data_IF_286431742395
#
_entry.id   IF_286431742395
#
_cell.length_a   1.000
_cell.length_b   1.000
_cell.length_c   1.000
_cell.angle_alpha   90.00
_cell.angle_beta   90.00
_cell.angle_gamma   90.00
#
_symmetry.space_group_name_H-M   'P 1'
#
loop_
_entity.id
_entity.type
_entity.pdbx_description
1 polymer ?
#
# COMPACT_ATOMS: atom_id res chain seq x y z
N UNK A 1 -17.31 10.28 17.12
CA UNK A 1 -15.84 9.91 16.80
C UNK A 1 -15.87 10.93 15.33
N UNK A 2 -15.07 11.49 15.31
CA UNK A 2 -14.95 12.21 14.37
C UNK A 2 -14.27 12.09 13.18
N UNK A 3 -14.12 11.07 12.39
CA UNK A 3 -13.76 10.85 11.39
C UNK A 3 -12.11 12.01 10.44
N UNK A 4 -11.18 11.15 10.79
CA UNK A 4 -9.67 12.58 10.61
C UNK A 4 -10.34 12.20 9.03
N UNK A 5 -10.27 13.67 8.55
CA UNK A 5 -10.37 13.95 6.96
C UNK A 5 -8.45 13.87 6.63
N UNK A 6 -8.62 12.44 6.13
CA UNK A 6 -7.38 12.26 5.65
C UNK A 6 -6.33 13.33 4.41
N UNK A 7 -5.29 14.14 5.14
CA UNK A 7 -4.09 14.79 4.14
C UNK A 7 -3.90 14.14 2.80
N UNK A 8 -3.65 14.54 1.96
CA UNK A 8 -2.99 14.81 0.34
C UNK A 8 -1.98 13.79 0.54
N UNK A 9 -1.22 13.73 1.77
CA UNK A 9 0.48 13.01 1.86
C UNK A 9 -0.43 11.69 1.85
N UNK A 10 -0.99 11.94 3.17
CA UNK A 10 -1.55 10.17 3.44
C UNK A 10 -2.36 9.47 2.71
N UNK A 11 -3.02 10.14 1.62
CA UNK A 11 -3.71 9.65 0.86
C UNK A 11 -2.84 9.41 -0.23
N UNK A 12 -1.79 10.09 -0.95
CA UNK A 12 -0.41 9.34 -1.66
C UNK A 12 0.36 8.18 -1.14
N UNK A 13 0.46 8.01 -0.01
CA UNK A 13 1.11 7.21 0.74
C UNK A 13 0.40 5.84 0.62
N UNK A 14 -0.66 5.78 1.04
CA UNK A 14 -1.58 4.72 0.75
C UNK A 14 -2.15 4.33 -0.45
N UNK A 15 -2.24 5.14 -1.36
CA UNK A 15 -2.48 4.75 -3.03
C UNK A 15 -1.12 4.27 -3.49
N UNK A 16 -0.02 4.87 -3.15
CA UNK A 16 1.10 4.44 -3.82
C UNK A 16 1.54 2.84 -3.21
N UNK A 17 1.14 2.83 -2.29
CA UNK A 17 1.63 1.70 -1.59
C UNK A 17 1.05 0.33 -2.16
N UNK A 18 -0.93 0.72 -2.30
CA UNK A 18 -1.20 -0.43 -3.06
C UNK A 18 -0.62 -0.27 -4.25
N UNK A 19 -0.45 0.71 -5.11
CA UNK A 19 -0.47 0.76 -6.09
C UNK A 19 1.05 -0.40 -6.88
N UNK A 20 1.99 0.18 -5.90
CA UNK A 20 3.66 -0.88 -6.35
C UNK A 20 3.46 -1.78 -5.86
N UNK A 21 2.65 -2.02 -4.70
CA UNK A 21 2.59 -3.90 -4.64
C UNK A 21 1.61 -3.91 -5.57
N UNK A 22 0.64 -4.07 -6.19
CA UNK A 22 -0.26 -4.19 -7.55
C UNK A 22 0.70 -4.81 -8.74
N UNK A 23 1.35 -3.00 -8.66
CA UNK A 23 1.96 -3.58 -10.10
C UNK A 23 3.41 -4.05 -10.15
N UNK A 24 3.86 -4.83 -8.88
CA UNK A 24 5.24 -5.40 -8.70
C UNK A 24 4.73 -6.53 -10.15
N UNK A 25 4.07 -7.01 -10.20
CA UNK A 25 3.88 -8.59 -11.31
C UNK A 25 2.89 -7.64 -12.26
N UNK A 26 2.44 -6.50 -12.52
CA UNK A 26 1.44 -5.82 -13.22
C UNK A 26 0.38 -6.15 -12.81
N UNK A 27 -0.38 -5.54 -13.71
CA UNK A 27 -1.80 -4.47 -12.96
C UNK A 27 -2.91 -5.25 -13.30
N UNK A 28 -4.16 -6.28 -12.94
CA UNK A 28 -5.33 -6.54 -13.27
C UNK A 28 -5.96 -5.73 -13.10
N UNK A 29 -7.19 -6.17 -13.57
CA UNK A 29 -8.65 -5.85 -13.53
C UNK A 29 -9.53 -5.23 -12.02
N UNK A 30 -8.78 -6.50 -11.71
CA UNK A 30 -9.55 -7.08 -9.85
C UNK A 30 -8.64 -5.56 -9.61
N UNK A 31 -7.03 -5.57 -9.13
CA UNK A 31 -6.60 -4.62 -8.92
C UNK A 31 -6.88 -3.52 -9.41
N UNK A 32 -7.12 -3.20 -10.23
CA UNK A 32 -7.45 -1.39 -10.80
C UNK A 32 -8.62 -1.13 -10.18
N UNK A 33 -9.93 -2.03 -10.04
CA UNK A 33 -11.17 -2.03 -9.64
C UNK A 33 -10.91 -1.72 -7.94
N UNK A 34 -9.75 -2.33 -7.65
CA UNK A 34 -9.44 -1.71 -5.51
C UNK A 34 -8.96 -0.80 -5.51
N UNK A 35 -7.67 -0.03 -6.24
CA UNK A 35 -7.24 0.79 -6.65
C UNK A 35 -8.63 2.03 -6.86
N UNK A 36 -9.32 2.41 -7.76
CA UNK A 36 -10.29 3.27 -7.87
C UNK A 36 -11.36 3.49 -6.86
N UNK A 37 -11.92 2.00 -6.58
CA UNK A 37 -12.84 1.76 -5.05
C UNK A 37 -12.14 2.49 -3.58
N UNK A 38 -10.46 2.84 -3.73
CA UNK A 38 -9.77 3.42 -2.56
C UNK A 38 -10.04 4.48 -3.09
N UNK A 39 -9.77 5.08 -4.13
CA UNK A 39 -9.87 6.53 -4.29
C UNK A 39 -11.16 6.94 -4.72
N UNK A 40 -11.86 6.55 -4.59
CA UNK A 40 -13.26 7.29 -4.43
C UNK A 40 -13.68 6.99 -2.86
N UNK A 41 -13.34 6.12 -2.19
CA UNK A 41 -13.64 6.38 -0.87
C UNK A 41 -12.57 6.96 0.43
N UNK A 42 -11.74 7.64 -0.47
CA UNK A 42 -10.67 8.83 -0.06
C UNK A 42 -11.13 10.30 -0.59
N UNK A 43 -11.64 10.34 -1.45
CA UNK A 43 -11.63 11.48 -2.53
C UNK A 43 -10.68 11.60 -2.92
N UNK A 44 -9.45 11.11 -3.97
CA UNK A 44 -8.17 10.69 -3.98
C UNK A 44 -7.77 10.71 -5.57
N UNK A 45 -8.79 10.89 -5.97
CA UNK A 45 -8.40 10.50 -7.83
C UNK A 45 -6.86 11.06 -8.21
N UNK A 46 -6.91 12.47 -7.66
CA UNK A 46 -5.87 13.04 -7.73
C UNK A 46 -4.10 12.20 -7.95
N UNK A 47 -4.57 11.51 -6.21
CA UNK A 47 -3.24 10.98 -5.58
C UNK A 47 -3.32 9.76 -6.56
N UNK A 48 -4.43 9.30 -6.70
CA UNK A 48 -4.19 7.86 -7.60
C UNK A 48 -3.68 8.24 -8.81
N UNK A 49 -3.82 8.79 -9.87
CA UNK A 49 -3.08 9.20 -10.72
C UNK A 49 -1.56 9.49 -10.46
N UNK A 50 -1.11 10.48 -9.37
CA UNK A 50 0.00 10.90 -9.05
C UNK A 50 0.66 9.48 -8.73
N UNK A 51 0.43 8.26 -8.47
CA UNK A 51 0.69 7.10 -7.82
C UNK A 51 1.43 6.53 -8.97
N UNK A 52 -0.04 6.39 -10.14
CA UNK A 52 0.38 5.77 -11.39
C UNK A 52 1.45 6.45 -12.75
N UNK A 53 1.53 7.93 -12.42
CA UNK A 53 2.76 8.19 -13.24
C UNK A 53 3.76 8.46 -12.35
N UNK A 54 4.03 8.48 -10.73
CA UNK A 54 5.48 7.79 -10.12
C UNK A 54 5.90 6.41 -10.80
N UNK A 55 5.37 5.76 -11.21
CA UNK A 55 5.36 3.80 -11.19
C UNK A 55 5.58 3.88 -12.67
N UNK A 56 4.77 5.01 -13.66
CA UNK A 56 5.13 4.75 -14.97
C UNK A 56 6.50 5.44 -15.42
N UNK A 57 7.00 6.58 -14.63
CA UNK A 57 8.55 7.21 -15.00
C UNK A 57 9.28 5.76 -15.22
N UNK A 58 9.34 4.94 -14.68
CA UNK A 58 10.53 3.97 -14.51
C UNK A 58 9.91 2.64 -14.07
N UNK A 59 9.30 1.74 -14.50
CA UNK A 59 8.64 0.60 -13.88
C UNK A 59 9.98 -0.84 -13.08
N UNK A 60 10.79 -0.32 -14.03
CA UNK A 60 11.95 -1.00 -13.28
C UNK A 60 12.54 -1.06 -12.01
N UNK A 61 12.57 0.00 -11.50
CA UNK A 61 12.69 0.79 -10.03
C UNK A 61 11.59 1.02 -9.87
N UNK A 62 10.57 1.50 -9.99
CA UNK A 62 9.26 1.70 -9.51
C UNK A 62 9.13 1.31 -7.71
N UNK A 63 9.12 0.42 -7.50
CA UNK A 63 9.36 -0.43 -5.91
C UNK A 63 10.31 0.54 -5.37
N UNK A 64 11.22 0.24 -5.31
CA UNK A 64 12.55 0.46 -4.92
C UNK A 64 12.42 1.98 -4.25
N UNK A 65 11.58 2.93 -5.49
CA UNK A 65 11.62 4.53 -5.79
C UNK A 65 10.44 4.47 -4.24
N UNK A 66 9.51 3.83 -4.95
CA UNK A 66 8.06 3.91 -3.95
C UNK A 66 8.59 3.26 -2.50
N UNK A 67 9.31 2.62 -2.20
CA UNK A 67 9.95 2.18 -0.98
C UNK A 67 10.75 3.35 -0.62
N UNK A 68 11.85 3.85 -1.03
CA UNK A 68 12.60 5.19 -0.44
C UNK A 68 10.96 6.40 0.02
N UNK A 69 10.53 6.39 -1.09
CA UNK A 69 9.09 7.92 -0.69
C UNK A 69 8.37 7.21 0.60
N UNK A 70 7.85 6.08 1.08
CA UNK A 70 6.95 5.81 1.89
C UNK A 70 8.44 5.67 2.96
N UNK A 71 9.12 5.49 2.96
CA UNK A 71 9.95 5.36 4.53
C UNK A 71 10.36 6.87 4.58
N UNK A 72 9.88 7.74 4.24
CA UNK A 72 10.78 9.19 4.33
C UNK A 72 9.38 9.63 4.93
N UNK A 73 8.12 9.01 3.70
CA UNK A 73 6.75 9.97 5.06
C UNK A 73 5.87 9.04 5.85
N UNK A 74 5.86 7.77 5.70
CA UNK A 74 5.44 6.91 6.54
C UNK A 74 6.22 6.32 7.76
N UNK A 75 7.95 5.89 7.36
CA UNK A 75 8.92 5.28 8.31
C UNK A 75 8.85 5.99 9.76
N UNK A 76 8.26 7.27 9.51
CA UNK A 76 8.85 8.12 10.87
C UNK A 76 7.20 8.30 12.13
N UNK A 77 6.71 7.39 11.27
CA UNK A 77 4.63 7.80 11.59
C UNK A 77 5.28 6.96 13.24
N UNK A 78 3.41 6.33 13.95
CA UNK A 78 3.85 5.97 14.65
C UNK A 78 3.77 4.66 14.82
N UNK A 79 4.06 3.30 15.50
CA UNK A 79 3.99 1.99 15.01
C UNK A 79 2.01 1.45 14.44
N UNK A 80 1.24 1.86 15.22
CA UNK A 80 0.12 1.68 14.79
C UNK A 80 -0.34 2.24 13.84
N UNK A 81 -0.15 3.47 13.23
CA UNK A 81 -0.39 3.89 11.62
C UNK A 81 0.31 3.15 10.56
N UNK A 82 1.42 3.02 10.88
CA UNK A 82 2.63 2.18 9.75
C UNK A 82 1.94 0.79 9.73
N UNK A 83 0.94 -0.37 10.67
CA UNK A 83 1.02 -1.32 10.44
C UNK A 83 -0.13 -1.30 10.00
N UNK A 84 -1.34 -0.62 10.49
CA UNK A 84 -2.59 0.03 9.47
C UNK A 84 -2.47 0.35 8.21
N UNK A 85 -1.56 0.89 7.47
CA UNK A 85 -1.38 1.04 5.95
C UNK A 85 -0.95 -0.24 5.45
N UNK A 86 -0.30 -1.15 6.17
CA UNK A 86 0.30 -2.46 5.66
C UNK A 86 -1.28 -3.07 5.89
N UNK A 87 -2.06 -3.15 6.82
CA UNK A 87 -3.39 -3.99 6.97
C UNK A 87 -4.49 -3.87 6.02
N UNK A 88 -4.25 -2.39 5.54
CA UNK A 88 -5.51 -1.89 4.34
C UNK A 88 -4.72 -2.45 3.04
N UNK A 89 -3.44 -2.55 3.23
CA UNK A 89 -3.16 -2.86 1.51
C UNK A 89 -2.92 -4.68 1.88
N UNK A 90 -3.19 -5.58 2.63
CA UNK A 90 -3.33 -6.64 2.97
C UNK A 90 -4.64 -7.13 2.86
N UNK A 91 -5.38 -6.59 3.85
CA UNK A 91 -6.93 -6.78 3.60
C UNK A 91 -7.66 -6.78 2.24
N UNK A 92 -7.25 -5.60 1.45
CA UNK A 92 -7.46 -5.66 0.13
C UNK A 92 -6.44 -6.63 -1.08
N UNK A 93 -5.82 -7.03 -0.96
CA UNK A 93 -5.28 -8.10 -1.65
C UNK A 93 -5.81 -9.48 -0.83
N UNK A 94 -6.45 -9.63 -0.01
CA UNK A 94 -6.89 -10.81 0.65
C UNK A 94 -8.37 -10.83 -0.37
N UNK A 95 -8.82 -10.13 -0.19
CA UNK A 95 -10.23 -9.61 -0.77
C UNK A 95 -10.61 -10.05 -2.48
N UNK A 96 -9.07 -10.76 -3.24
CA UNK A 96 -9.22 -10.95 -4.29
C UNK A 96 -9.30 -12.46 -3.79
N UNK A 97 -9.14 -13.14 -2.79
CA UNK A 97 -8.83 -14.36 -2.60
C UNK A 97 -7.68 -15.22 -2.18
N UNK A 98 -7.03 -14.47 -2.77
CA UNK A 98 -5.40 -15.42 -2.72
C UNK A 98 -4.15 -13.65 -2.39
N UNK A 99 -3.29 -14.02 -2.12
CA UNK A 99 -1.93 -13.01 -2.33
C UNK A 99 -0.60 -13.70 -3.28
N UNK A 100 0.06 -13.21 -4.10
CA UNK A 100 1.00 -13.94 -4.64
C UNK A 100 2.33 -13.78 -3.85
N UNK A 101 3.20 -14.87 -3.74
CA UNK A 101 4.36 -14.16 -3.14
C UNK A 101 5.45 -13.19 -3.41
N UNK A 102 5.10 -12.98 -4.78
CA UNK A 102 5.49 -11.50 -4.83
C UNK A 102 4.90 -10.53 -4.34
N UNK A 103 3.82 -10.15 -3.95
CA UNK A 103 3.21 -9.18 -3.45
C UNK A 103 3.15 -9.29 -1.75
N UNK A 104 3.19 -10.56 -1.05
CA UNK A 104 3.94 -10.93 0.04
C UNK A 104 5.17 -10.58 0.65
N UNK A 105 5.97 -10.62 -0.55
CA UNK A 105 7.80 -10.58 -0.34
C UNK A 105 7.60 -8.92 -0.31
N UNK A 106 7.15 -8.29 -1.27
CA UNK A 106 6.74 -6.45 -1.07
C UNK A 106 6.58 -5.90 0.05
N UNK A 107 5.18 -6.49 0.24
CA UNK A 107 4.86 -6.49 2.21
C UNK A 107 6.05 -6.59 3.33
N UNK A 108 6.41 -7.50 3.16
CA UNK A 108 7.41 -8.18 4.46
C UNK A 108 8.55 -7.32 4.27
N UNK A 109 8.65 -6.65 2.67
CA UNK A 109 10.22 -5.63 3.05
C UNK A 109 9.64 -4.49 3.58
N UNK A 110 8.79 -3.83 3.13
CA UNK A 110 8.07 -2.37 3.57
C UNK A 110 8.26 -2.86 5.27
N UNK A 111 7.14 -4.08 5.79
CA UNK A 111 6.94 -3.87 6.73
C UNK A 111 8.46 -4.29 7.90
N UNK A 112 9.74 -5.00 7.24
CA UNK A 112 10.60 -4.72 8.01
C UNK A 112 11.28 -3.45 8.28
N UNK A 113 11.12 -2.31 6.74
CA UNK A 113 11.59 -1.30 6.89
C UNK A 113 11.35 -0.52 8.51
N UNK A 114 9.90 -0.52 8.81
CA UNK A 114 8.97 -0.06 9.14
C UNK A 114 8.72 -0.34 10.75
N UNK A 115 9.72 -1.70 11.05
CA UNK A 115 9.62 -2.36 12.18
C UNK A 115 8.58 -2.72 12.98
N UNK A 116 7.29 -3.42 11.99
CA UNK A 116 5.98 -3.91 12.17
C UNK A 116 6.15 -5.03 11.69
N UNK A 117 7.08 -6.39 11.17
CA UNK A 117 7.32 -7.30 10.58
C UNK A 117 6.49 -8.62 11.45
N UNK A 118 6.81 -8.62 12.76
CA UNK A 118 6.48 -9.33 13.70
C UNK A 118 4.73 -9.08 13.30
N UNK A 119 4.17 -8.25 13.58
CA UNK A 119 2.66 -7.82 13.85
C UNK A 119 1.74 -8.02 12.78
N UNK A 120 2.47 -7.46 11.60
CA UNK A 120 1.80 -7.53 10.15
C UNK A 120 2.19 -9.37 9.73
N UNK A 121 2.66 -10.34 10.24
CA UNK A 121 3.02 -11.63 10.56
C UNK A 121 1.86 -12.34 11.54
N UNK A 122 1.52 -11.52 12.70
CA UNK A 122 0.57 -11.97 13.77
C UNK A 122 -0.51 -11.43 12.69
N UNK A 123 -1.26 -10.66 12.19
CA UNK A 123 -2.38 -10.44 11.54
C UNK A 123 -2.81 -11.59 10.45
N UNK A 124 -1.90 -11.64 9.63
CA UNK A 124 -2.17 -12.53 8.52
C UNK A 124 -2.27 -14.02 9.01
N UNK A 125 -1.72 -14.15 10.03
CA UNK A 125 -1.73 -15.89 10.49
C UNK A 125 -3.17 -16.04 11.68
N UNK A 126 -3.79 -14.74 11.68
CA UNK A 126 -5.21 -14.91 12.84
C UNK A 126 -6.05 -14.76 12.02
N UNK A 127 -6.33 -14.80 10.60
CA UNK A 127 -7.70 -14.98 9.62
C UNK A 127 -7.63 -16.50 9.27
N UNK A 128 -7.08 -17.29 9.89
CA UNK A 128 -7.88 -18.67 9.23
C UNK A 128 -8.53 -19.48 10.56
#
# INVERSE_FOLDING_TARGET
MTSKVMTSDEKKAILLLKSVIFHYHGLDKEEQQILDSTAERFDAWEELKWANDFISLDYYTAFERAREYLNEVVGNLDKETRLNYLSMVWEANNAKGYVTEMEATAMLKLAKDWSVQKELMMLVRKKK
#
